data_IF_587959114574
#
_entry.id   IF_587959114574
#
_cell.length_a   1.000
_cell.length_b   1.000
_cell.length_c   1.000
_cell.angle_alpha   90.00
_cell.angle_beta   90.00
_cell.angle_gamma   90.00
#
_symmetry.space_group_name_H-M   'P 1'
#
loop_
_entity.id
_entity.type
_entity.pdbx_description
1 polymer ?
#
# COMPACT_ATOMS: atom_id res chain seq x y z
N UNK A 1 -9.11 -14.84 21.22
CA UNK A 1 -8.72 -13.25 21.52
C UNK A 1 -9.75 -12.75 20.67
N UNK A 2 -10.15 -11.54 20.93
CA UNK A 2 -10.91 -10.60 20.41
C UNK A 2 -10.04 -9.84 19.26
N UNK A 3 -10.84 -9.56 18.10
CA UNK A 3 -10.03 -8.85 17.03
C UNK A 3 -10.33 -7.35 17.42
N UNK A 4 -8.60 -6.80 17.59
CA UNK A 4 -8.72 -5.71 17.92
C UNK A 4 -9.10 -4.38 17.52
N UNK A 5 -9.73 -3.46 18.29
CA UNK A 5 -9.48 -2.12 17.20
C UNK A 5 -8.99 -1.38 16.52
N UNK A 6 -9.66 -0.20 15.65
CA UNK A 6 -8.49 0.34 14.86
C UNK A 6 -7.63 1.18 16.02
N UNK A 7 -7.99 1.74 16.98
CA UNK A 7 -7.52 2.67 17.42
C UNK A 7 -6.27 1.73 18.79
N UNK A 8 -6.97 0.51 19.26
CA UNK A 8 -5.84 -0.78 19.91
C UNK A 8 -5.05 -0.63 19.19
N UNK A 9 -4.75 -1.35 18.25
CA UNK A 9 -3.95 -1.28 16.95
C UNK A 9 -3.20 -0.31 16.26
N UNK A 10 -3.35 1.16 16.40
CA UNK A 10 -2.63 2.25 16.87
C UNK A 10 -1.55 2.53 17.98
N UNK A 11 -2.34 2.22 19.30
CA UNK A 11 -1.89 2.08 20.37
C UNK A 11 -0.34 0.96 20.57
N UNK A 12 -1.12 -0.19 20.51
CA UNK A 12 -0.25 -0.85 20.67
C UNK A 12 1.53 -1.64 19.43
N UNK A 13 1.32 -0.46 18.34
CA UNK A 13 1.99 -0.70 17.19
C UNK A 13 2.63 0.14 16.71
N UNK A 14 2.26 1.93 17.53
CA UNK A 14 2.97 3.31 17.41
C UNK A 14 2.63 4.05 18.68
N UNK A 15 2.47 3.60 19.47
CA UNK A 15 2.33 3.96 20.67
C UNK A 15 1.27 5.76 20.92
N UNK A 16 0.04 5.31 19.89
CA UNK A 16 -0.33 6.57 19.92
C UNK A 16 -1.82 6.35 20.61
N UNK A 17 -2.50 7.06 21.47
CA UNK A 17 -3.67 7.50 21.69
C UNK A 17 -4.56 8.04 21.39
N UNK A 18 -4.85 8.47 19.86
CA UNK A 18 -5.78 9.17 19.26
C UNK A 18 -5.03 9.16 17.79
N UNK A 19 -6.06 9.09 17.00
CA UNK A 19 -5.92 9.39 15.19
C UNK A 19 -5.76 10.87 15.33
N UNK A 20 -5.17 10.98 14.11
CA UNK A 20 -5.04 12.65 13.40
C UNK A 20 -6.08 12.94 12.89
N UNK A 21 -7.10 13.93 12.58
CA UNK A 21 -8.19 14.14 11.62
C UNK A 21 -7.99 13.49 10.41
N UNK A 22 -9.47 12.70 10.45
CA UNK A 22 -9.27 12.23 8.81
C UNK A 22 -9.27 10.33 8.66
N UNK A 23 -8.38 10.52 9.84
CA UNK A 23 -7.17 9.26 9.73
C UNK A 23 -8.55 7.83 10.13
N UNK A 24 -9.08 8.21 11.39
CA UNK A 24 -10.29 6.76 11.57
C UNK A 24 -11.04 6.64 10.63
N UNK A 25 -11.37 7.92 10.06
CA UNK A 25 -12.49 7.85 8.65
C UNK A 25 -12.02 7.32 7.65
N UNK A 26 -10.85 7.44 7.03
CA UNK A 26 -10.14 7.13 6.35
C UNK A 26 -10.15 5.12 6.50
N UNK A 27 -9.39 4.49 7.59
CA UNK A 27 -9.64 3.66 8.05
C UNK A 27 -10.53 2.68 8.20
N UNK A 28 -11.49 3.29 8.40
CA UNK A 28 -13.02 2.93 8.81
C UNK A 28 -13.56 2.47 7.17
N UNK A 29 -13.15 3.39 6.00
CA UNK A 29 -13.78 3.17 4.74
C UNK A 29 -13.01 1.99 4.44
N UNK A 30 -11.78 2.10 4.60
CA UNK A 30 -10.92 0.81 3.77
C UNK A 30 -11.21 -0.44 4.63
N UNK A 31 -11.29 -0.90 6.29
CA UNK A 31 -12.39 -1.97 6.91
C UNK A 31 -13.81 -2.14 6.10
N UNK A 32 -14.31 -1.98 5.57
CA UNK A 32 -15.45 -1.33 5.02
C UNK A 32 -15.58 -2.57 3.95
N UNK A 33 -14.13 -2.63 3.12
CA UNK A 33 -13.99 -3.19 2.06
C UNK A 33 -14.16 -2.01 0.44
N UNK A 34 -14.26 -0.63 1.40
CA UNK A 34 -14.38 0.26 -0.02
C UNK A 34 -13.39 0.89 -0.71
N UNK A 35 -13.12 0.95 -2.04
CA UNK A 35 -12.01 2.21 -2.56
C UNK A 35 -11.78 3.17 -2.15
N UNK A 36 -10.64 3.69 -1.76
CA UNK A 36 -10.55 4.91 -0.76
C UNK A 36 -9.33 6.07 -1.49
N UNK A 37 -9.86 7.05 -1.87
CA UNK A 37 -9.28 8.67 -2.07
C UNK A 37 -8.30 9.08 -0.64
N UNK A 38 -7.58 9.20 -0.38
CA UNK A 38 -6.93 9.53 1.16
C UNK A 38 -6.09 11.17 0.27
N UNK A 39 -6.28 12.22 0.85
CA UNK A 39 -6.00 13.66 0.54
C UNK A 39 -5.95 13.83 1.50
N UNK A 40 -4.45 13.46 2.13
CA UNK A 40 -3.85 13.99 3.28
C UNK A 40 -2.37 14.91 3.18
N UNK A 41 -2.36 15.88 3.89
CA UNK A 41 -1.09 16.98 3.94
C UNK A 41 0.18 16.45 4.33
N UNK A 42 1.77 16.56 3.86
CA UNK A 42 2.49 15.86 4.32
C UNK A 42 2.59 16.10 5.69
N UNK A 43 3.40 15.03 6.42
CA UNK A 43 3.56 14.54 7.93
C UNK A 43 2.03 14.37 8.22
N UNK A 44 0.60 14.32 7.55
CA UNK A 44 -0.55 13.77 7.69
C UNK A 44 -0.82 12.34 8.66
N UNK A 45 0.46 11.08 8.78
CA UNK A 45 0.26 10.16 8.60
C UNK A 45 -0.55 9.55 7.97
N UNK A 46 0.07 9.66 6.67
CA UNK A 46 -0.55 8.68 5.19
C UNK A 46 -0.33 7.16 5.53
N UNK A 47 0.96 6.88 5.58
CA UNK A 47 1.00 5.85 6.47
C UNK A 47 0.26 4.82 6.86
N UNK A 48 -0.09 5.20 8.44
CA UNK A 48 -1.24 4.58 9.22
C UNK A 48 -2.48 4.34 8.69
N UNK A 49 -3.37 5.18 7.60
CA UNK A 49 -4.51 4.71 6.73
C UNK A 49 -4.44 3.45 6.19
N UNK A 50 -3.42 2.86 5.87
CA UNK A 50 -3.08 1.98 5.14
C UNK A 50 -2.67 0.55 5.61
N UNK A 51 -1.65 1.17 7.07
CA UNK A 51 -0.74 0.13 7.41
C UNK A 51 -1.93 -0.44 9.31
N UNK A 52 -2.50 0.48 9.48
CA UNK A 52 -3.44 -0.18 10.71
C UNK A 52 -4.31 -0.88 10.33
N UNK A 53 -5.23 -0.71 9.46
CA UNK A 53 -6.48 -1.89 8.24
C UNK A 53 -5.77 -2.96 8.16
N UNK A 54 -4.60 -3.11 7.56
CA UNK A 54 -3.78 -3.80 7.09
C UNK A 54 -3.49 -4.70 8.07
N UNK A 55 -2.99 -4.30 8.93
CA UNK A 55 -2.84 -5.89 10.45
C UNK A 55 -4.12 -6.08 10.92
N UNK A 56 -4.97 -5.62 10.62
CA UNK A 56 -6.18 -6.00 11.42
C UNK A 56 -6.94 -6.94 10.59
N UNK A 57 -6.54 -6.90 9.46
CA UNK A 57 -6.91 -7.97 8.29
C UNK A 57 -6.13 -8.73 7.75
N UNK A 58 -6.69 -10.35 7.76
CA UNK A 58 -5.82 -11.45 7.42
C UNK A 58 -4.90 -10.98 6.11
N UNK A 59 -3.84 -11.71 5.90
CA UNK A 59 -3.46 -11.51 4.50
C UNK A 59 -2.04 -10.17 4.18
N UNK A 60 -1.77 -9.97 3.06
CA UNK A 60 -0.86 -9.03 2.99
C UNK A 60 -1.19 -7.89 2.05
N UNK A 61 -0.64 -6.71 2.28
CA UNK A 61 -1.08 -5.74 2.10
C UNK A 61 0.01 -5.68 0.83
N UNK A 62 -0.60 -5.10 -0.21
CA UNK A 62 0.65 -4.74 -1.06
C UNK A 62 0.64 -3.19 -1.22
N UNK A 63 1.91 -2.78 -1.36
CA UNK A 63 2.03 -0.98 -1.23
C UNK A 63 3.19 -1.10 -2.47
N UNK A 64 2.48 -0.21 -3.49
CA UNK A 64 3.26 0.91 -4.60
C UNK A 64 3.31 2.19 -4.21
N UNK A 65 4.98 2.38 -4.36
CA UNK A 65 5.61 3.70 -3.77
C UNK A 65 6.56 3.78 -4.83
N UNK A 66 7.36 5.22 -5.24
CA UNK A 66 7.65 5.57 -6.33
C UNK A 66 8.86 5.78 -5.64
N UNK A 67 9.55 5.73 -4.09
CA UNK A 67 10.14 6.36 -3.75
C UNK A 67 11.11 4.88 -3.38
N UNK A 68 12.39 4.66 -3.58
CA UNK A 68 12.78 3.07 -2.58
C UNK A 68 13.78 3.88 -1.09
N UNK A 69 13.90 5.15 -1.18
CA UNK A 69 14.49 5.38 0.00
C UNK A 69 12.99 5.50 0.90
N UNK A 70 12.30 6.07 0.64
CA UNK A 70 10.77 5.69 2.09
C UNK A 70 10.84 4.01 1.80
N UNK A 71 10.56 3.35 1.06
CA UNK A 71 9.98 2.29 0.72
C UNK A 71 10.87 1.15 1.65
N UNK A 72 12.37 1.32 1.89
CA UNK A 72 13.34 1.03 2.78
C UNK A 72 12.86 1.55 4.31
N UNK A 73 12.49 2.60 4.48
CA UNK A 73 12.91 3.35 5.90
C UNK A 73 11.02 2.67 6.28
N UNK A 74 10.02 2.55 5.95
CA UNK A 74 9.12 2.18 5.97
C UNK A 74 9.05 0.96 6.36
N UNK A 75 9.55 0.06 5.38
CA UNK A 75 9.89 -1.80 5.86
C UNK A 75 10.84 -1.72 6.79
N UNK A 76 11.76 -1.02 7.50
CA UNK A 76 12.73 -1.11 8.73
C UNK A 76 11.60 -0.66 10.00
N UNK A 77 11.16 0.01 9.87
CA UNK A 77 9.84 0.86 10.82
C UNK A 77 9.21 -0.28 11.32
N UNK A 78 8.52 -0.67 9.98
CA UNK A 78 7.45 -1.85 10.82
C UNK A 78 8.03 -2.97 11.30
N UNK A 79 9.66 -3.88 10.56
CA UNK A 79 9.99 -4.62 11.09
C UNK A 79 10.59 -4.46 12.23
N UNK A 80 10.90 -2.92 13.01
CA UNK A 80 11.76 -2.79 14.17
C UNK A 80 10.17 -3.08 15.15
N UNK A 81 8.78 -2.80 14.68
CA UNK A 81 7.45 -3.21 15.71
C UNK A 81 7.47 -4.57 15.26
N UNK A 82 8.04 -5.35 14.99
CA UNK A 82 7.60 -7.04 14.95
C UNK A 82 6.92 -7.23 13.68
N UNK A 83 6.62 -6.87 13.12
CA UNK A 83 5.74 -6.57 11.45
C UNK A 83 6.55 -7.23 10.70
N UNK A 84 5.94 -8.17 10.14
CA UNK A 84 6.98 -8.87 9.08
C UNK A 84 6.41 -7.89 7.46
N UNK A 85 7.40 -7.26 7.09
CA UNK A 85 7.44 -6.23 5.84
C UNK A 85 8.89 -6.92 5.23
N UNK A 86 8.19 -6.86 3.63
CA UNK A 86 8.96 -6.96 2.70
C UNK A 86 9.62 -5.85 1.44
N UNK A 87 10.37 -5.83 1.19
CA UNK A 87 10.81 -4.69 -0.03
C UNK A 87 11.43 -5.27 -1.55
N UNK A 88 10.49 -5.06 -2.33
CA UNK A 88 11.26 -5.52 -4.00
C UNK A 88 11.71 -4.22 -4.01
N UNK A 89 13.05 -4.21 -4.12
CA UNK A 89 14.10 -2.80 -4.60
C UNK A 89 14.96 -3.31 -6.27
N UNK A 90 14.71 -2.41 -6.93
CA UNK A 90 15.29 -2.10 -7.97
C UNK A 90 16.61 -2.60 -8.29
N UNK A 91 17.40 -2.45 -7.39
CA UNK A 91 18.78 -3.24 -7.08
C UNK A 91 18.99 -5.16 -7.07
N UNK A 92 17.76 -5.33 -6.52
CA UNK A 92 17.33 -6.91 -6.49
C UNK A 92 17.83 -7.40 -8.00
N UNK A 93 18.43 -8.68 -7.49
CA UNK A 93 18.22 -9.66 -8.58
C UNK A 93 16.62 -10.47 -9.00
N UNK A 94 16.91 -11.05 -9.96
CA UNK A 94 15.51 -11.76 -10.50
C UNK A 94 15.10 -13.26 -9.54
N UNK A 95 16.56 -13.98 -9.13
CA UNK A 95 16.59 -14.26 -8.07
C UNK A 95 16.35 -14.19 -6.50
N UNK A 96 16.97 -13.17 -6.00
CA UNK A 96 16.48 -12.55 -4.83
C UNK A 96 15.13 -12.04 -5.18
N UNK A 97 14.40 -11.35 -6.00
CA UNK A 97 13.17 -11.49 -6.09
C UNK A 97 12.21 -12.69 -6.28
N UNK A 98 12.89 -13.56 -6.47
CA UNK A 98 11.84 -14.62 -6.76
C UNK A 98 11.85 -15.42 -5.30
N UNK A 99 13.16 -15.24 -4.41
CA UNK A 99 12.96 -15.79 -3.02
C UNK A 99 11.87 -15.03 -2.39
N UNK A 100 12.15 -13.55 -2.16
CA UNK A 100 11.67 -12.73 -1.28
C UNK A 100 9.65 -12.86 -1.79
N UNK A 101 9.36 -13.02 -3.19
CA UNK A 101 7.83 -13.26 -3.11
C UNK A 101 7.72 -14.77 -2.40
N UNK A 102 8.23 -15.93 -2.86
CA UNK A 102 7.76 -16.98 -2.12
C UNK A 102 7.69 -16.78 -0.57
N UNK A 103 9.11 -15.81 0.39
CA UNK A 103 8.85 -15.73 1.28
C UNK A 103 7.37 -15.08 1.34
N UNK A 104 6.99 -14.21 0.76
CA UNK A 104 5.95 -13.46 0.97
C UNK A 104 3.90 -14.66 0.90
N UNK A 105 4.50 -15.59 -0.14
CA UNK A 105 3.52 -16.71 -0.22
C UNK A 105 3.26 -17.75 0.85
N UNK A 106 4.67 -17.88 1.57
CA UNK A 106 4.24 -18.93 2.74
C UNK A 106 5.39 -18.70 4.07
N UNK A 107 4.82 -17.19 4.14
CA UNK A 107 5.56 -16.19 5.90
C UNK A 107 4.23 -15.58 5.87
N UNK A 108 4.52 -15.68 6.81
CA UNK A 108 3.51 -14.62 7.41
C UNK A 108 4.09 -12.96 7.62
N UNK A 109 3.80 -12.48 6.30
CA UNK A 109 4.42 -11.43 5.77
C UNK A 109 3.22 -10.37 6.07
N UNK A 110 2.93 -8.92 6.58
CA UNK A 110 1.66 -8.57 6.67
C UNK A 110 1.93 -7.21 5.35
N UNK A 111 3.50 -7.34 4.92
CA UNK A 111 3.60 -5.65 3.62
C UNK A 111 4.53 -6.53 2.60
N UNK A 112 3.95 -6.09 1.29
CA UNK A 112 4.96 -6.48 0.93
C UNK A 112 5.17 -5.02 -0.41
N UNK A 113 6.05 -4.14 -0.11
CA UNK A 113 6.49 -3.01 -0.62
C UNK A 113 7.52 -2.90 -2.16
N UNK A 114 6.67 -2.25 -3.01
CA UNK A 114 7.25 -2.02 -4.37
C UNK A 114 7.08 -1.38 -5.46
N UNK A 115 8.14 -1.54 -6.13
CA UNK A 115 8.10 0.30 -6.72
C UNK A 115 7.17 -0.13 -8.13
N UNK A 116 6.60 0.78 -8.90
CA UNK A 116 5.19 0.71 -9.84
C UNK A 116 5.96 -0.20 -10.84
N UNK A 117 7.41 0.02 -11.97
CA UNK A 117 8.22 -0.93 -12.12
C UNK A 117 8.26 -2.11 -11.86
N UNK A 118 8.37 -2.46 -10.50
CA UNK A 118 8.29 -4.04 -10.33
C UNK A 118 6.94 -4.79 -10.40
N UNK A 119 5.76 -3.59 -10.81
CA UNK A 119 4.92 -4.30 -11.38
C UNK A 119 4.33 -4.64 -13.01
N UNK A 120 5.70 -4.37 -13.62
CA UNK A 120 5.68 -4.56 -15.12
C UNK A 120 5.85 -6.29 -15.49
N UNK A 121 6.58 -6.60 -14.26
CA UNK A 121 7.08 -8.28 -14.16
C UNK A 121 6.54 -9.04 -14.38
N UNK A 122 6.36 -9.81 -15.30
CA UNK A 122 5.35 -10.86 -15.27
C UNK A 122 5.45 -12.51 -14.22
N UNK A 123 6.93 -12.80 -13.98
CA UNK A 123 7.31 -13.51 -12.38
C UNK A 123 6.48 -12.83 -11.26
N UNK A 124 6.57 -11.74 -11.33
CA UNK A 124 5.28 -10.73 -10.03
C UNK A 124 4.32 -11.03 -9.97
N UNK A 125 3.31 -10.85 -11.18
CA UNK A 125 1.62 -11.08 -11.56
C UNK A 125 1.59 -12.40 -10.96
N UNK A 126 2.47 -13.37 -11.50
CA UNK A 126 2.16 -14.98 -11.07
C UNK A 126 2.61 -15.22 -9.69
N UNK A 127 3.49 -14.36 -9.04
CA UNK A 127 3.79 -14.89 -7.45
C UNK A 127 2.06 -13.90 -6.34
N UNK A 128 1.94 -12.65 -6.84
CA UNK A 128 0.92 -12.16 -6.40
C UNK A 128 -0.34 -12.75 -6.25
N UNK A 129 -0.81 -13.57 -7.45
CA UNK A 129 -1.75 -14.02 -7.60
C UNK A 129 -2.04 -15.62 -6.74
N UNK A 130 -0.61 -15.55 -6.45
CA UNK A 130 -0.92 -16.62 -5.08
C UNK A 130 -0.75 -16.06 -4.01
N UNK A 131 -0.91 -15.20 -3.53
CA UNK A 131 -0.86 -14.30 -2.30
C UNK A 131 -2.47 -13.73 -1.64
N UNK A 132 -2.93 -13.70 -0.74
CA UNK A 132 -4.03 -13.51 -0.26
C UNK A 132 -3.78 -11.90 -0.32
N UNK A 133 -4.04 -11.08 -1.31
CA UNK A 133 -3.50 -9.73 -0.42
C UNK A 133 -4.98 -9.26 0.07
N UNK A 134 -5.26 -8.03 0.94
CA UNK A 134 -6.12 -7.82 1.48
C UNK A 134 -6.32 -6.39 1.86
N UNK A 135 -5.60 -5.61 1.00
CA UNK A 135 -5.52 -4.09 0.40
C UNK A 135 -3.96 -3.77 -0.40
N UNK A 136 -4.60 -3.14 -1.14
CA UNK A 136 -3.55 -2.58 -2.26
C UNK A 136 -3.97 -1.14 -1.99
N UNK A 137 -2.21 -0.62 -1.14
CA UNK A 137 -2.06 0.75 -0.95
C UNK A 137 -1.06 1.63 -2.00
N UNK A 138 -1.78 2.61 -2.94
CA UNK A 138 -0.87 3.25 -3.63
C UNK A 138 -0.61 4.73 -2.71
N UNK A 139 0.67 4.75 -2.93
CA UNK A 139 1.12 5.81 -2.17
C UNK A 139 1.84 6.98 -3.70
N UNK A 140 1.92 8.06 -3.39
CA UNK A 140 1.90 9.22 -3.96
C UNK A 140 1.57 9.03 -5.53
N UNK A 141 0.13 8.87 -5.28
CA UNK A 141 -1.04 8.47 -6.34
C UNK A 141 -1.41 9.29 -7.50
N UNK A 142 -1.06 10.72 -7.10
CA UNK A 142 -1.19 11.57 -7.94
C UNK A 142 0.11 11.74 -9.44
N UNK A 143 1.16 10.53 -9.28
CA UNK A 143 2.17 10.00 -9.75
C UNK A 143 1.13 9.44 -11.36
N UNK A 144 0.17 8.84 -11.06
CA UNK A 144 -0.96 8.30 -12.20
C UNK A 144 -1.26 9.43 -13.17
N UNK A 145 -1.36 10.50 -13.14
CA UNK A 145 -1.83 11.91 -13.65
C UNK A 145 -0.59 12.44 -14.14
N UNK A 146 -1.22 12.91 -15.62
CA UNK A 146 -0.42 13.47 -16.70
C UNK A 146 -0.84 15.06 -16.16
N UNK A 147 -1.90 15.40 -15.26
CA UNK A 147 -2.30 16.29 -15.28
C UNK A 147 -1.45 17.01 -13.51
N UNK A 148 -0.77 15.83 -12.89
CA UNK A 148 0.07 15.96 -11.82
C UNK A 148 1.42 16.89 -12.12
N UNK A 149 2.35 17.14 -11.11
CA UNK A 149 3.90 17.38 -11.43
C UNK A 149 4.91 16.55 -11.70
N UNK A 150 4.07 15.13 -11.27
CA UNK A 150 5.38 13.98 -11.15
C UNK A 150 4.50 12.85 -12.02
N UNK A 151 4.17 12.84 -13.42
CA UNK A 151 3.74 12.06 -13.69
C UNK A 151 4.44 10.44 -14.19
N UNK A 152 4.57 9.44 -13.66
CA UNK A 152 4.86 8.20 -13.90
C UNK A 152 4.04 7.22 -14.74
N UNK A 153 4.51 7.32 -16.13
CA UNK A 153 3.92 5.63 -16.90
C UNK A 153 3.86 4.74 -16.42
N UNK A 154 4.48 4.50 -15.40
CA UNK A 154 4.58 2.88 -14.91
C UNK A 154 3.39 2.54 -13.52
N UNK A 155 2.66 4.00 -13.01
CA UNK A 155 1.34 3.91 -12.37
C UNK A 155 0.32 3.75 -13.26
N UNK A 156 0.35 3.34 -14.81
CA UNK A 156 -0.69 3.38 -15.20
C UNK A 156 -0.99 1.48 -15.03
N UNK A 157 0.03 0.55 -14.56
CA UNK A 157 -0.07 -0.70 -14.77
C UNK A 157 -0.51 -1.02 -13.21
N UNK A 158 -0.62 -0.47 -12.46
CA UNK A 158 -1.72 -0.23 -11.07
C UNK A 158 -3.10 -1.05 -11.28
N UNK A 159 -3.62 -0.85 -12.59
CA UNK A 159 -4.97 -1.44 -12.55
C UNK A 159 -5.05 -2.50 -13.48
N UNK A 160 -3.80 -3.08 -13.82
CA UNK A 160 -4.05 -4.39 -14.70
C UNK A 160 -4.00 -5.49 -13.09
N UNK A 161 -3.30 -5.13 -12.08
CA UNK A 161 -3.11 -6.09 -10.64
C UNK A 161 -4.61 -6.16 -10.51
N UNK A 162 -5.52 -5.01 -10.66
CA UNK A 162 -7.07 -5.26 -10.07
C UNK A 162 -7.78 -6.07 -11.08
N UNK A 163 -7.09 -6.92 -12.63
CA UNK A 163 -8.10 -7.91 -12.81
C UNK A 163 -7.66 -9.09 -12.40
N UNK A 164 -6.95 -9.27 -11.18
CA UNK A 164 -6.38 -10.89 -10.86
C UNK A 164 -6.33 -10.50 -9.12
N UNK A 165 -6.36 -9.37 -8.59
CA UNK A 165 -6.40 -9.13 -7.29
C UNK A 165 -7.75 -8.69 -6.62
N UNK A 166 -8.85 -9.26 -6.01
CA UNK A 166 -9.89 -8.87 -5.41
C UNK A 166 -9.59 -8.24 -4.16
N UNK A 167 -9.22 -6.99 -3.90
CA UNK A 167 -9.12 -6.42 -3.06
C UNK A 167 -9.56 -5.32 -2.73
N UNK A 168 -9.60 -4.32 -1.63
CA UNK A 168 -9.96 -2.90 -2.26
C UNK A 168 -8.85 -2.09 -2.09
N UNK A 169 -8.54 -0.77 -2.64
CA UNK A 169 -7.57 -0.38 -3.15
C UNK A 169 -7.55 1.32 -2.39
N UNK A 170 -6.30 1.67 -1.82
CA UNK A 170 -6.36 3.31 -1.51
C UNK A 170 -5.48 3.68 -1.74
N UNK A 171 -5.84 4.83 -2.36
CA UNK A 171 -4.84 5.78 -3.10
C UNK A 171 -4.63 6.94 -2.19
N UNK A 172 -3.34 7.32 -1.64
CA UNK A 172 -2.88 8.28 -0.93
C UNK A 172 -1.93 9.36 -1.76
N UNK A 173 -2.24 10.57 -1.40
CA UNK A 173 -1.43 11.57 -2.37
C UNK A 173 -1.73 12.77 -0.90
N UNK A 174 -0.90 13.83 -0.83
CA UNK A 174 -0.83 15.28 -0.32
C UNK A 174 -1.44 16.09 -0.92
N UNK A 175 -0.88 16.06 -2.39
CA UNK A 175 -1.50 16.80 -3.54
C UNK A 175 -2.72 16.64 -4.78
N UNK A 176 -3.64 17.01 -4.35
CA UNK A 176 -4.73 16.45 -6.14
C UNK A 176 -5.34 17.84 -6.42
N UNK A 177 -5.45 18.09 -7.70
CA UNK A 177 -6.10 19.00 -8.30
C UNK A 177 -7.44 18.20 -7.77
N UNK A 178 -8.71 18.93 -8.83
CA UNK A 178 -9.92 18.12 -9.06
C UNK A 178 -9.89 17.48 -10.22
N UNK A 179 -9.13 17.93 -11.15
CA UNK A 179 -8.63 16.88 -12.48
C UNK A 179 -8.16 15.89 -12.01
N UNK A 180 -6.97 15.57 -11.04
CA UNK A 180 -6.05 14.85 -10.78
C UNK A 180 -6.39 13.46 -10.08
N UNK A 181 -7.77 14.28 -9.01
CA UNK A 181 -8.63 13.42 -8.36
C UNK A 181 -9.45 12.27 -9.53
N UNK A 182 -10.32 13.24 -10.30
CA UNK A 182 -10.40 12.31 -11.53
C UNK A 182 -9.98 11.58 -12.15
N UNK A 183 -8.70 11.93 -12.41
CA UNK A 183 -7.97 11.25 -13.18
C UNK A 183 -7.42 9.71 -12.27
N UNK A 184 -7.24 10.02 -10.97
CA UNK A 184 -6.82 8.75 -10.14
C UNK A 184 -7.70 7.72 -10.52
N UNK A 185 -9.30 8.42 -9.78
CA UNK A 185 -10.44 7.15 -9.70
C UNK A 185 -10.69 6.54 -10.77
N UNK A 186 -10.57 7.27 -11.93
CA UNK A 186 -10.62 6.63 -13.60
C UNK A 186 -9.66 5.44 -13.42
N UNK A 187 -8.29 6.11 -13.59
CA UNK A 187 -7.13 4.95 -14.22
C UNK A 187 -6.73 3.84 -12.72
N UNK A 188 -7.73 4.24 -11.76
CA UNK A 188 -7.09 2.88 -10.71
C UNK A 188 -8.41 2.19 -10.74
N UNK A 189 -9.44 2.54 -11.11
CA UNK A 189 -10.76 1.58 -11.25
C UNK A 189 -11.68 1.95 -10.13
N UNK A 190 -11.58 3.07 -9.80
CA UNK A 190 -12.82 3.17 -8.22
C UNK A 190 -13.92 3.46 -8.63
#
# INVERSE_FOLDING_TARGET
>A
MGMLSPLQTLTKYWGFNSFLSSQEEIINEVLSGRDTLALLPTGGGKSICFQVPSIMLDGICLVVSPLIALIKDQVSSLQAKGIKAMALTSGMTLSEVDIALDNCIYGDFKFLYLSPERLQNKMVHERLKKMHINLIAVDEAHCISEWGYDFRPAYLKISEIRSFIEAPLIALTATATPDVVKDIQKKLLF
#
